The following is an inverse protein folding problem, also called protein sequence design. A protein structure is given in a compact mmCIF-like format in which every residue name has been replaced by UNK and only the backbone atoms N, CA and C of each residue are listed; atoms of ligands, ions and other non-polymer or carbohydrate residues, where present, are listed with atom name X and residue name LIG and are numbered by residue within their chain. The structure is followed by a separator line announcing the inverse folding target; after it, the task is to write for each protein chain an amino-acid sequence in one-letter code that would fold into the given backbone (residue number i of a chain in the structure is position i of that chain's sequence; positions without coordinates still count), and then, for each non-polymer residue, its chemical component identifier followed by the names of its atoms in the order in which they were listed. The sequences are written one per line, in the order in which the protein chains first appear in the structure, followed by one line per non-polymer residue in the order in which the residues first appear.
data_IF_792458087746
#
_entry.id   IF_792458087746
#
_cell.length_a   1.000
_cell.length_b   1.000
_cell.length_c   1.000
_cell.angle_alpha   90.00
_cell.angle_beta   90.00
_cell.angle_gamma   90.00
#
_symmetry.space_group_name_H-M   'P 1'
#
loop_
_entity.id
_entity.type
_entity.pdbx_description
1 polymer ?
#
# COMPACT_ATOMS: atom_id res chain seq x y z
N UNK A 1 7.62 7.31 -11.36
CA UNK A 1 6.04 6.34 -12.35
C UNK A 1 5.21 7.08 -13.32
N UNK A 2 5.09 8.16 -12.46
CA UNK A 2 4.11 9.09 -13.48
C UNK A 2 5.00 9.82 -14.41
N UNK A 3 6.14 9.97 -14.71
CA UNK A 3 6.63 10.69 -15.47
C UNK A 3 7.14 9.56 -16.68
N UNK A 4 7.65 8.44 -15.75
CA UNK A 4 8.22 7.57 -16.52
C UNK A 4 7.03 6.67 -17.35
N UNK A 5 5.72 6.47 -16.66
CA UNK A 5 4.49 6.13 -17.92
C UNK A 5 4.35 7.28 -18.90
N UNK A 6 4.16 8.43 -18.70
CA UNK A 6 4.62 9.58 -19.54
C UNK A 6 5.04 9.38 -20.55
N UNK A 7 6.58 9.60 -20.17
CA UNK A 7 7.85 9.13 -21.07
C UNK A 7 7.56 7.69 -22.39
N UNK A 8 6.82 7.01 -22.36
CA UNK A 8 6.54 5.91 -23.05
C UNK A 8 6.43 6.54 -24.56
N UNK A 9 5.61 7.36 -24.12
CA UNK A 9 5.11 8.12 -25.65
C UNK A 9 6.34 9.24 -26.36
N UNK A 10 7.38 8.49 -25.64
CA UNK A 10 8.51 9.33 -26.60
C UNK A 10 9.32 8.00 -27.30
N UNK A 11 9.01 6.58 -26.84
CA UNK A 11 9.15 5.61 -28.05
C UNK A 11 7.95 5.36 -28.68
N UNK A 12 6.85 5.51 -28.26
CA UNK A 12 5.46 5.20 -29.14
C UNK A 12 4.54 6.15 -29.80
N UNK A 13 4.25 6.46 -30.82
CA UNK A 13 3.42 7.09 -30.95
C UNK A 13 1.66 7.09 -30.74
N UNK A 14 1.28 7.75 -29.76
CA UNK A 14 -0.12 7.41 -29.45
C UNK A 14 -0.63 8.36 -29.97
N UNK A 15 -1.69 8.30 -30.64
CA UNK A 15 -2.87 9.42 -31.76
C UNK A 15 -4.18 9.66 -30.85
N UNK A 16 -4.61 8.58 -30.16
CA UNK A 16 -5.62 8.79 -29.31
C UNK A 16 -5.95 7.92 -28.30
N UNK A 17 -6.37 7.77 -27.35
CA UNK A 17 -6.76 7.09 -26.08
C UNK A 17 -8.48 7.42 -25.72
N UNK A 18 -8.74 6.16 -25.15
CA UNK A 18 -9.86 6.42 -24.38
C UNK A 18 -9.95 5.96 -23.13
N UNK A 19 -10.13 6.33 -22.07
CA UNK A 19 -10.33 6.16 -20.80
C UNK A 19 -11.41 5.74 -20.26
N UNK A 20 -12.15 5.01 -19.33
CA UNK A 20 -13.28 5.02 -18.28
C UNK A 20 -13.18 5.02 -17.07
N UNK A 21 -13.72 5.53 -16.38
CA UNK A 21 -13.98 5.41 -14.76
C UNK A 21 -15.41 4.35 -14.75
N UNK A 22 -15.18 3.51 -13.73
CA UNK A 22 -15.60 2.59 -13.33
C UNK A 22 -16.50 2.89 -11.76
N UNK A 23 -17.71 2.40 -12.03
CA UNK A 23 -18.46 2.31 -10.44
C UNK A 23 -17.91 0.64 -9.79
N UNK A 24 -18.44 0.37 -8.57
CA UNK A 24 -18.28 -0.59 -7.70
C UNK A 24 -19.04 -2.01 -8.63
N UNK A 25 -20.20 -1.52 -9.31
CA UNK A 25 -20.62 -3.09 -10.13
C UNK A 25 -19.85 -2.53 -11.63
N UNK A 26 -18.53 -2.45 -11.80
CA UNK A 26 -18.30 -1.94 -13.36
C UNK A 26 -18.56 -1.47 -14.11
N UNK A 27 -19.80 -0.52 -13.93
CA UNK A 27 -20.30 0.38 -14.65
C UNK A 27 -19.75 1.53 -15.36
N UNK A 28 -19.71 1.86 -16.50
CA UNK A 28 -19.21 3.04 -17.37
C UNK A 28 -19.44 4.39 -16.69
N UNK A 29 -19.32 5.20 -15.21
CA UNK A 29 -19.56 6.42 -15.07
C UNK A 29 -19.16 7.85 -15.64
N UNK A 30 -17.75 7.74 -16.30
CA UNK A 30 -17.22 8.37 -17.17
C UNK A 30 -16.04 8.05 -17.91
N UNK A 31 -16.43 8.41 -19.04
CA UNK A 31 -15.39 8.35 -19.88
C UNK A 31 -14.38 9.82 -20.40
N UNK A 32 -13.39 9.42 -21.34
CA UNK A 32 -12.29 10.15 -21.28
C UNK A 32 -11.79 9.93 -23.07
N UNK A 33 -12.03 10.81 -23.68
CA UNK A 33 -10.87 10.65 -25.23
C UNK A 33 -10.43 11.73 -25.81
N UNK A 34 -9.08 11.61 -26.39
CA UNK A 34 -8.70 12.51 -27.27
C UNK A 34 -6.91 11.97 -27.11
N UNK A 35 -6.35 13.35 -26.75
CA UNK A 35 -4.88 13.45 -26.38
C UNK A 35 -3.89 12.43 -25.34
N UNK A 36 -3.67 11.34 -24.95
CA UNK A 36 -3.30 10.76 -24.33
C UNK A 36 -3.13 11.20 -22.82
N UNK A 37 -2.66 11.89 -23.04
CA UNK A 37 -2.07 12.86 -21.62
C UNK A 37 -3.41 13.70 -21.31
N UNK A 38 -4.03 14.65 -21.84
CA UNK A 38 -4.94 15.16 -21.31
C UNK A 38 -6.19 14.29 -21.15
N UNK A 39 -7.11 13.42 -22.28
CA UNK A 39 -7.81 12.11 -21.44
C UNK A 39 -7.31 11.44 -20.22
N UNK A 40 -6.32 11.24 -20.23
CA UNK A 40 -5.89 10.76 -18.59
C UNK A 40 -6.05 11.51 -17.27
N UNK A 41 -5.56 12.58 -17.69
CA UNK A 41 -6.05 13.17 -16.74
C UNK A 41 -7.29 13.81 -16.40
N UNK A 42 -7.99 14.23 -17.21
CA UNK A 42 -9.51 14.13 -17.11
C UNK A 42 -10.01 13.00 -16.41
N UNK A 43 -9.86 12.30 -16.85
CA UNK A 43 -10.16 10.64 -16.23
C UNK A 43 -9.86 10.82 -14.57
N UNK A 44 -8.31 11.10 -14.52
CA UNK A 44 -7.75 10.84 -13.25
C UNK A 44 -8.75 12.20 -12.13
N UNK A 45 -8.93 13.44 -12.99
CA UNK A 45 -9.66 14.52 -11.91
C UNK A 45 -10.57 14.31 -11.65
N UNK A 46 -11.65 13.15 -12.48
CA UNK A 46 -12.69 12.55 -11.89
C UNK A 46 -13.13 11.68 -11.00
N UNK A 47 -11.86 10.71 -11.18
CA UNK A 47 -11.98 9.83 -9.86
C UNK A 47 -11.35 10.22 -8.79
N UNK A 48 -10.29 11.15 -8.22
CA UNK A 48 -9.89 11.99 -7.00
C UNK A 48 -11.32 13.01 -6.46
N UNK A 49 -12.31 13.27 -7.60
CA UNK A 49 -13.61 13.69 -6.68
C UNK A 49 -14.49 12.87 -6.09
N UNK A 50 -14.35 11.49 -6.37
CA UNK A 50 -15.18 10.44 -5.89
C UNK A 50 -14.39 9.65 -4.63
N UNK A 51 -12.83 9.38 -5.13
CA UNK A 51 -12.12 8.90 -4.02
C UNK A 51 -11.58 9.77 -3.39
N UNK A 52 -10.92 10.92 -3.82
CA UNK A 52 -10.08 11.29 -2.68
C UNK A 52 -10.45 11.76 -1.59
N UNK A 53 -10.17 11.46 -0.04
CA UNK A 53 -10.99 11.57 1.23
C UNK A 53 -9.22 12.86 1.17
N UNK A 54 -9.80 14.55 1.35
CA UNK A 54 -8.74 15.13 1.72
C UNK A 54 -8.70 14.96 3.64
N UNK A 55 -7.42 15.00 3.82
CA UNK A 55 -6.96 15.11 4.96
C UNK A 55 -6.19 16.24 6.03
N UNK A 56 -6.61 16.98 7.28
CA UNK A 56 -5.97 18.33 7.11
C UNK A 56 -4.71 18.12 7.76
N UNK A 57 -4.71 16.58 8.55
CA UNK A 57 -3.17 16.89 8.93
C UNK A 57 -3.22 15.27 9.02
N UNK A 58 -1.61 14.36 8.92
CA UNK A 58 -1.51 13.03 9.41
C UNK A 58 -1.95 12.83 10.94
N UNK A 59 -2.05 11.57 11.16
CA UNK A 59 -2.55 10.93 12.20
C UNK A 59 -1.41 10.11 12.92
N UNK A 60 -1.23 10.01 14.02
CA UNK A 60 -0.52 8.89 14.71
C UNK A 60 -0.48 7.38 14.93
N UNK A 61 -2.05 7.13 14.49
CA UNK A 61 -2.22 5.58 14.19
C UNK A 61 -3.01 5.44 13.22
N UNK A 62 -2.96 4.56 12.00
CA UNK A 62 -3.70 4.70 11.26
C UNK A 62 -4.09 3.19 10.86
N UNK A 63 -5.62 2.61 10.75
CA UNK A 63 -6.16 1.54 11.29
C UNK A 63 -6.67 1.32 9.89
N UNK A 64 -6.12 0.48 8.73
CA UNK A 64 -6.31 0.15 7.58
C UNK A 64 -7.26 -1.93 7.40
N UNK A 65 -7.73 -2.17 6.84
CA UNK A 65 -8.26 -3.02 6.18
C UNK A 65 -7.95 -3.44 4.85
N UNK A 66 -7.39 -4.43 4.41
CA UNK A 66 -7.68 -4.63 3.03
C UNK A 66 -8.92 -5.05 2.23
N UNK A 67 -9.90 -5.28 2.88
CA UNK A 67 -11.09 -5.21 2.51
C UNK A 67 -11.66 -6.50 2.11
N UNK A 68 -11.02 -7.51 3.27
CA UNK A 68 -11.77 -8.79 2.95
C UNK A 68 -11.08 -9.48 1.59
N UNK A 69 -11.24 -11.07 1.70
CA UNK A 69 -11.53 -12.02 0.54
C UNK A 69 -11.73 -11.46 -1.12
N UNK A 70 -11.37 -11.21 -1.77
CA UNK A 70 -9.88 -12.21 -2.33
C UNK A 70 -8.50 -10.54 -1.78
N UNK A 71 -9.09 -9.66 -1.70
CA UNK A 71 -7.83 -8.44 -1.67
C UNK A 71 -7.12 -8.90 -0.30
N UNK A 72 -7.27 -9.90 0.70
CA UNK A 72 -6.17 -10.37 1.77
C UNK A 72 -5.80 -11.63 2.15
N UNK A 73 -6.13 -12.29 0.89
CA UNK A 73 -5.59 -13.44 1.05
C UNK A 73 -4.17 -14.30 1.12
N UNK A 74 -3.52 -13.15 0.64
CA UNK A 74 -1.66 -13.02 1.24
C UNK A 74 -1.75 -11.89 1.16
N UNK A 75 -0.29 -11.31 1.85
CA UNK A 75 0.38 -10.01 1.92
C UNK A 75 0.75 -9.39 1.19
N UNK A 76 0.84 -10.07 -0.28
CA UNK A 76 1.11 -9.20 -1.75
C UNK A 76 -0.13 -8.54 -2.18
N UNK A 77 -1.23 -8.94 -1.56
CA UNK A 77 -2.02 -8.47 -2.20
C UNK A 77 -2.75 -7.10 -1.28
N UNK A 78 -2.65 -7.43 -0.17
CA UNK A 78 -3.13 -6.81 0.99
C UNK A 78 -2.02 -5.08 1.43
N UNK A 79 -0.64 -6.01 1.14
CA UNK A 79 0.29 -4.20 0.88
C UNK A 79 -0.46 -3.41 0.08
N UNK A 80 -1.13 -3.44 -0.59
CA UNK A 80 -2.07 -1.99 -1.56
C UNK A 80 -2.29 -1.18 -0.41
N UNK A 81 -2.98 -1.65 1.17
CA UNK A 81 -3.94 -0.88 1.69
C UNK A 81 -2.71 -0.49 2.56
N UNK A 82 -1.10 -0.28 2.73
CA UNK A 82 -0.47 0.12 3.23
C UNK A 82 -0.14 1.63 2.20
N UNK A 83 -0.26 1.32 1.04
CA UNK A 83 0.37 2.45 -0.16
C UNK A 83 -0.74 3.51 0.21
N UNK A 84 -1.84 3.28 0.37
CA UNK A 84 -2.93 4.19 1.06
C UNK A 84 -3.06 4.84 2.26
N UNK A 85 -2.41 4.27 3.59
CA UNK A 85 -2.77 4.43 4.76
C UNK A 85 -1.07 5.25 4.99
N UNK A 86 -0.35 4.59 4.34
CA UNK A 86 0.79 5.67 4.35
C UNK A 86 1.07 6.99 4.46
N UNK A 87 0.19 7.62 3.35
CA UNK A 87 -0.44 9.38 2.99
C UNK A 87 -0.63 9.56 4.49
N UNK A 88 -1.58 9.28 5.11
CA UNK A 88 -2.40 9.35 6.22
C UNK A 88 -1.63 9.14 7.52
N UNK A 89 -0.51 8.56 8.16
CA UNK A 89 -0.03 8.11 8.62
C UNK A 89 1.27 9.22 8.79
N UNK A 90 1.47 10.04 10.24
CA UNK A 90 2.95 10.43 10.36
C UNK A 90 4.27 10.33 10.34
N UNK A 91 5.25 10.28 9.96
CA UNK A 91 6.81 9.90 10.59
C UNK A 91 6.34 9.79 12.34
N UNK A 92 6.87 8.13 12.31
CA UNK A 92 7.33 7.81 13.76
C UNK A 92 5.39 7.11 14.42
N UNK A 93 4.43 7.04 13.47
CA UNK A 93 2.99 6.82 13.59
C UNK A 93 3.24 5.07 13.40
N UNK A 94 2.34 4.40 13.53
CA UNK A 94 1.78 3.01 13.52
C UNK A 94 1.10 2.69 12.63
N UNK A 95 0.82 1.82 11.65
CA UNK A 95 0.00 1.60 10.71
C UNK A 95 -0.87 -0.18 11.32
N UNK A 96 -1.60 -0.01 11.36
CA UNK A 96 -2.38 -0.95 11.90
C UNK A 96 -2.70 -1.86 10.60
N UNK A 97 -2.29 -2.59 9.50
CA UNK A 97 -3.44 -3.63 8.91
C UNK A 97 -4.03 -4.52 9.26
N UNK A 98 -5.21 -5.17 8.96
CA UNK A 98 -5.81 -6.07 9.13
C UNK A 98 -5.78 -6.78 7.75
N UNK A 99 -5.47 -8.09 8.19
CA UNK A 99 -5.66 -8.75 6.48
C UNK A 99 -5.24 -10.42 6.96
N UNK A 100 -6.54 -11.19 6.62
CA UNK A 100 -6.15 -12.27 6.99
C UNK A 100 -4.88 -12.92 6.38
N UNK A 101 -4.56 -12.65 5.18
CA UNK A 101 -3.19 -13.35 4.94
C UNK A 101 -2.77 -15.28 4.74
N UNK A 102 -4.12 -15.94 4.70
CA UNK A 102 -4.70 -17.01 4.70
C UNK A 102 -3.63 -18.04 3.71
N UNK A 103 -2.75 -17.16 2.84
CA UNK A 103 -1.58 -17.87 1.70
C UNK A 103 -0.76 -17.30 1.93
N UNK A 104 -0.75 -16.83 3.14
CA UNK A 104 1.12 -16.63 3.52
C UNK A 104 1.63 -14.83 2.68
N UNK A 105 2.89 -14.92 2.18
CA UNK A 105 3.19 -13.72 1.49
C UNK A 105 3.35 -13.65 -0.15
N UNK A 106 2.18 -15.12 -0.64
CA UNK A 106 1.61 -14.96 -1.54
C UNK A 106 2.26 -14.93 -3.10
N UNK A 107 3.74 -14.58 -3.07
CA UNK A 107 4.49 -14.20 -4.34
C UNK A 107 5.88 -14.88 -4.34
N UNK A 108 6.16 -15.79 -4.79
CA UNK A 108 7.93 -16.05 -4.90
C UNK A 108 8.86 -14.94 -4.65
N UNK A 109 9.28 -14.40 -5.37
CA UNK A 109 9.85 -13.09 -5.15
C UNK A 109 9.76 -12.19 -4.05
N UNK A 110 8.45 -11.95 -3.64
CA UNK A 110 8.06 -11.36 -2.61
C UNK A 110 8.69 -11.81 -1.35
N UNK A 111 8.39 -13.25 -1.21
CA UNK A 111 8.62 -13.65 -0.22
C UNK A 111 9.98 -14.20 -0.25
N UNK A 112 11.12 -14.19 -0.94
CA UNK A 112 12.38 -14.17 -1.06
C UNK A 112 12.86 -12.82 -0.33
N UNK A 113 12.29 -11.66 -1.51
CA UNK A 113 13.01 -10.46 -0.28
C UNK A 113 12.42 -10.54 0.98
N UNK A 114 11.20 -11.04 1.48
CA UNK A 114 10.54 -10.32 2.89
C UNK A 114 11.58 -11.33 3.70
N UNK A 115 11.74 -12.26 3.66
CA UNK A 115 12.31 -13.29 4.51
C UNK A 115 13.93 -13.61 4.09
N UNK A 116 14.74 -12.78 3.43
CA UNK A 116 16.15 -13.37 3.25
C UNK A 116 17.16 -11.75 3.14
N UNK A 117 16.42 -10.55 3.30
CA UNK A 117 17.04 -9.87 3.15
C UNK A 117 17.32 -9.38 4.72
N UNK A 118 18.14 -9.04 4.78
CA UNK A 118 19.39 -8.32 6.18
C UNK A 118 18.42 -7.53 7.03
N UNK A 119 17.69 -6.80 6.17
CA UNK A 119 17.00 -5.00 6.79
C UNK A 119 15.92 -4.76 6.01
N UNK A 120 15.21 -4.11 6.31
CA UNK A 120 14.41 -3.22 5.28
C UNK A 120 15.06 -1.99 4.11
N UNK A 121 16.09 -1.73 4.70
CA UNK A 121 17.25 -0.40 4.12
C UNK A 121 17.59 -1.44 3.16
N UNK A 122 18.14 -2.41 3.10
CA UNK A 122 18.98 -3.40 2.40
C UNK A 122 17.69 -4.04 1.02
N UNK A 123 16.45 -3.88 1.26
CA UNK A 123 15.34 -4.09 -0.05
C UNK A 123 15.35 -2.41 -0.38
N UNK A 124 15.79 -1.55 0.22
CA UNK A 124 15.06 -0.22 -0.76
C UNK A 124 16.49 -0.17 -1.04
N UNK A 125 17.71 -0.32 -1.02
CA UNK A 125 19.08 0.22 -1.91
C UNK A 125 19.31 -1.10 -3.09
N UNK A 126 18.55 -2.46 -2.76
CA UNK A 126 18.72 -3.48 -3.91
C UNK A 126 17.83 -3.36 -5.12
N UNK A 127 16.70 -2.88 -4.58
CA UNK A 127 15.58 -2.91 -5.36
C UNK A 127 15.81 -1.19 -6.67
N UNK A 128 16.81 -0.07 -6.34
CA UNK A 128 17.24 0.89 -6.77
C UNK A 128 18.39 -0.14 -7.89
N UNK A 129 19.77 -0.79 -7.03
CA UNK A 129 20.43 -1.30 -8.12
C UNK A 129 19.81 -2.22 -8.86
N UNK A 130 19.16 -2.80 -8.30
CA UNK A 130 18.41 -4.16 -9.70
C UNK A 130 16.99 -4.03 -9.45
N UNK A 131 16.57 -3.84 -10.50
CA UNK A 131 14.50 -4.15 -10.68
C UNK A 131 14.30 -5.61 -10.77
N UNK A 132 13.62 -5.87 -9.90
CA UNK A 132 12.96 -7.27 -9.76
C UNK A 132 11.04 -7.34 -9.50
N UNK A 133 10.64 -7.54 -10.65
CA UNK A 133 8.84 -8.18 -10.03
C UNK A 133 8.64 -9.02 -8.92
N UNK A 134 8.05 -8.11 -8.06
CA UNK A 134 7.92 -8.99 -6.55
C UNK A 134 8.93 -8.22 -5.41
N UNK A 135 9.68 -8.21 -5.55
CA UNK A 135 10.95 -7.28 -4.90
C UNK A 135 10.54 -5.84 -4.53
N UNK A 136 9.60 -5.12 -5.72
CA UNK A 136 9.25 -3.87 -5.99
C UNK A 136 8.44 -3.52 -4.61
N UNK A 137 7.69 -4.48 -4.50
CA UNK A 137 6.52 -4.63 -3.34
C UNK A 137 7.03 -5.24 -1.87
N UNK A 138 8.05 -5.63 -1.76
CA UNK A 138 8.62 -5.80 -0.60
C UNK A 138 9.66 -4.49 -0.37
N UNK A 139 10.39 -4.14 -1.34
CA UNK A 139 10.69 -2.26 -0.56
C UNK A 139 10.23 -1.29 -0.74
N UNK A 140 8.10 -1.40 -1.16
CA UNK A 140 7.34 -0.37 -0.46
C UNK A 140 7.10 -0.80 0.50
N UNK A 141 7.06 -1.67 1.03
CA UNK A 141 6.67 -2.09 2.89
C UNK A 141 8.12 -1.63 3.34
N UNK A 142 8.91 -1.91 3.26
CA UNK A 142 10.72 -1.18 3.75
C UNK A 142 10.49 0.23 3.59
N UNK A 143 10.19 0.79 2.57
CA UNK A 143 9.79 2.60 2.34
C UNK A 143 9.43 3.05 3.83
N UNK A 144 8.04 1.82 3.97
CA UNK A 144 7.26 2.41 5.12
C UNK A 144 7.95 1.96 7.00
N UNK A 145 8.61 0.86 6.76
CA UNK A 145 9.22 0.78 8.03
C UNK A 145 10.36 1.51 8.29
N UNK A 146 10.75 2.46 7.26
CA UNK A 146 11.56 3.04 7.47
C UNK A 146 11.36 4.37 8.52
N UNK A 147 10.26 4.79 8.49
CA UNK A 147 9.98 5.61 9.51
C UNK A 147 8.59 5.55 10.46
N UNK A 148 7.63 4.24 10.11
CA UNK A 148 6.75 4.08 10.76
C UNK A 148 6.55 2.40 10.93
N UNK A 149 5.85 1.97 11.98
CA UNK A 149 5.58 0.70 12.28
C UNK A 149 4.55 0.14 11.70
N UNK A 150 4.63 -1.17 11.23
CA UNK A 150 3.48 -2.15 10.77
C UNK A 150 2.99 -2.52 11.55
N UNK A 151 1.85 -2.77 12.42
CA UNK A 151 1.13 -3.90 13.07
C UNK A 151 0.85 -4.90 12.21
N UNK A 152 1.12 -5.94 12.18
CA UNK A 152 0.18 -7.02 11.53
C UNK A 152 -0.73 -7.84 12.04
N UNK A 153 -2.50 -7.49 11.78
CA UNK A 153 -3.43 -8.67 12.16
C UNK A 153 -3.86 -9.32 11.35
N UNK A 154 -3.41 -11.01 11.34
CA UNK A 154 -3.87 -12.07 10.48
C UNK A 154 -3.73 -13.04 11.16
N UNK A 155 -3.65 -14.24 10.41
CA UNK A 155 -3.98 -16.07 10.57
C UNK A 155 -2.95 -16.00 10.25
N UNK A 156 -1.24 -15.77 9.93
CA UNK A 156 0.23 -15.50 9.77
C UNK A 156 0.26 -16.28 11.16
N UNK A 157 1.69 -16.96 11.25
CA UNK A 157 2.08 -17.13 12.68
C UNK A 157 2.71 -16.25 13.35
N UNK A 158 3.30 -15.77 14.49
CA UNK A 158 3.52 -14.85 14.73
C UNK A 158 5.27 -14.61 14.76
N UNK A 159 5.89 -15.51 14.74
CA UNK A 159 7.06 -15.66 14.46
C UNK A 159 7.58 -15.61 12.83
N UNK A 160 6.58 -15.87 12.30
CA UNK A 160 6.40 -15.56 10.79
C UNK A 160 6.42 -14.02 10.57
N UNK A 161 5.55 -13.45 11.08
CA UNK A 161 5.20 -12.14 11.02
C UNK A 161 6.63 -11.22 11.76
N UNK A 162 6.80 -11.75 12.62
CA UNK A 162 8.22 -10.61 13.12
C UNK A 162 9.70 -11.12 12.68
N UNK A 163 9.65 -12.05 11.69
CA UNK A 163 10.88 -12.60 10.88
C UNK A 163 10.81 -11.81 9.43
N UNK A 164 9.73 -11.28 8.80
CA UNK A 164 9.32 -10.37 8.01
C UNK A 164 9.36 -8.72 8.42
N UNK A 165 10.37 -8.80 9.46
CA UNK A 165 10.13 -6.73 9.89
C UNK A 165 8.67 -6.29 10.09
N UNK A 166 7.53 -7.05 10.65
CA UNK A 166 6.54 -6.98 10.93
C UNK A 166 5.87 -6.97 12.30
N UNK A 167 5.34 -6.28 13.31
CA UNK A 167 4.58 -6.85 14.51
C UNK A 167 3.09 -7.39 14.63
N UNK A 168 3.45 -8.63 14.76
CA UNK A 168 2.17 -9.69 14.69
C UNK A 168 1.32 -8.80 16.07
N UNK A 169 0.24 -9.36 15.90
CA UNK A 169 -0.75 -9.17 16.99
C UNK A 169 -2.25 -10.33 16.45
N UNK A 170 -2.95 -10.74 17.77
CA UNK A 170 -3.81 -11.53 17.32
C UNK A 170 -5.11 -11.33 17.04
N UNK A 171 -5.80 -9.69 17.87
CA UNK A 171 -6.80 -8.75 17.69
C UNK A 171 -6.36 -7.45 17.50
N UNK A 172 -7.28 -7.01 16.44
CA UNK A 172 -7.52 -5.32 16.37
C UNK A 172 -7.33 -4.86 17.46
N UNK A 173 -7.92 -5.22 18.50
CA UNK A 173 -8.29 -3.81 19.88
C UNK A 173 -6.77 -4.05 20.68
N UNK A 174 -5.67 -5.43 20.96
CA UNK A 174 -4.17 -5.49 20.98
C UNK A 174 -3.65 -4.61 20.04
N UNK A 175 -3.91 -5.07 19.26
CA UNK A 175 -2.70 -3.85 18.36
C UNK A 175 -2.92 -2.39 18.38
N UNK A 176 -4.59 -2.00 18.77
CA UNK A 176 -4.67 -0.37 18.90
C UNK A 176 -4.43 -0.16 20.23
N UNK A 177 -4.84 -1.09 21.09
CA UNK A 177 -4.02 -0.21 22.94
C UNK A 177 -2.69 -0.17 22.67
N UNK A 178 -1.40 -1.52 21.71
CA UNK A 178 -0.54 -1.30 21.86
C UNK A 178 0.41 0.15 21.68
N UNK A 179 -0.35 0.36 20.01
CA UNK A 179 -0.29 1.62 19.22
C UNK A 179 -0.32 2.82 19.72
N UNK A 180 -1.84 2.93 20.52
CA UNK A 180 -2.10 3.80 21.51
C UNK A 180 -1.00 4.40 22.59
N UNK A 181 -0.72 3.11 23.45
CA UNK A 181 -0.04 3.43 24.47
C UNK A 181 1.48 3.59 24.18
N UNK A 182 2.05 3.44 23.06
CA UNK A 182 3.28 3.81 21.92
C UNK A 182 3.31 5.87 21.85
N UNK A 183 1.98 5.95 21.10
CA UNK A 183 1.58 6.96 20.73
C UNK A 183 1.42 8.12 22.13
N UNK A 184 1.25 7.81 23.74
CA UNK A 184 0.80 8.72 24.22
C UNK A 184 -0.52 9.35 24.71
N UNK A 185 -1.18 9.24 25.77
CA UNK A 185 -3.11 9.52 25.99
C UNK A 185 -3.70 10.40 24.51
N UNK A 186 -3.14 11.25 23.35
CA UNK A 186 -3.95 12.31 23.08
C UNK A 186 -3.73 11.38 21.50
N UNK A 187 -3.50 10.81 21.51
CA UNK A 187 -2.86 10.01 19.71
C UNK A 187 -4.37 10.24 18.66
N UNK A 188 -4.47 11.04 17.96
CA UNK A 188 -4.99 10.99 16.81
C UNK A 188 -4.88 9.58 16.11
N UNK A 189 -6.23 9.05 15.83
CA UNK A 189 -6.20 7.70 14.97
C UNK A 189 -7.27 8.16 13.87
N UNK A 190 -7.10 7.41 12.40
CA UNK A 190 -8.04 7.61 11.77
C UNK A 190 -7.91 5.96 11.11
N UNK A 191 -9.30 5.31 10.62
CA UNK A 191 -9.82 4.24 10.38
C UNK A 191 -10.29 4.20 8.72
#
# INVERSE_FOLDING_TARGET
LRADIDSVTDFVRLDFIVNVVLDEKKNIICAAAGHHIKAHRQACAFLDRLYKIPIAEQADIVVVSAGGFPKDINLYQAQKALDNAKNACKPGGTIILAASCKEGLGEEVFERWMTQSESPEFMVQEIQRRFELGGHKAAAIAMVLKNKSIYLVSDMPDSFVSSIFLTPFASLQDAFESAYKKAGGSAKCYV
#
